data_IF_096017315347
#
_entry.id   IF_096017315347
#
_cell.length_a   1.000
_cell.length_b   1.000
_cell.length_c   1.000
_cell.angle_alpha   90.00
_cell.angle_beta   90.00
_cell.angle_gamma   90.00
#
_symmetry.space_group_name_H-M   'P 1'
#
loop_
_entity.id
_entity.type
_entity.pdbx_description
1 polymer ?
#
# COMPACT_ATOMS: atom_id res chain seq x y z
N UNK A 1 -9.95 11.97 17.36
CA UNK A 1 -11.24 11.60 17.92
C UNK A 1 -10.80 10.26 18.46
N UNK A 2 -11.38 10.28 19.72
CA UNK A 2 -11.12 9.27 20.62
C UNK A 2 -10.92 7.27 20.19
N UNK A 3 -9.68 7.16 19.98
CA UNK A 3 -9.76 5.42 20.26
C UNK A 3 -10.64 4.62 19.24
N UNK A 4 -10.00 4.94 18.15
CA UNK A 4 -9.94 3.49 17.16
C UNK A 4 -9.98 2.17 17.59
N UNK A 5 -11.29 1.57 17.82
CA UNK A 5 -10.89 0.19 18.44
C UNK A 5 -10.62 -0.81 17.27
N UNK A 6 -9.54 -1.32 17.63
CA UNK A 6 -8.52 -2.06 16.43
C UNK A 6 -8.44 -3.42 17.26
N UNK A 7 -9.19 -4.33 16.61
CA UNK A 7 -8.96 -6.00 17.15
C UNK A 7 -8.24 -6.72 16.80
N UNK A 8 -7.61 -7.47 16.82
CA UNK A 8 -6.66 -8.13 16.49
C UNK A 8 -6.87 -10.00 17.27
N UNK A 9 -6.69 -10.77 15.97
CA UNK A 9 -7.57 -11.87 16.42
C UNK A 9 -6.51 -13.01 15.55
N UNK A 10 -5.69 -13.96 16.23
CA UNK A 10 -4.88 -14.76 16.17
C UNK A 10 -5.61 -15.92 16.15
N UNK A 11 -4.72 -16.80 15.42
CA UNK A 11 -5.28 -18.48 15.59
C UNK A 11 -4.30 -19.25 14.28
N UNK A 12 -4.73 -20.52 14.09
CA UNK A 12 -3.79 -21.54 14.11
C UNK A 12 -4.72 -22.48 12.55
N UNK A 13 -4.26 -21.85 11.61
CA UNK A 13 -4.43 -22.52 10.40
C UNK A 13 -3.39 -24.16 9.76
N UNK A 14 -4.45 -24.76 9.52
CA UNK A 14 -4.00 -26.15 9.00
C UNK A 14 -3.41 -26.07 7.91
N UNK A 15 -2.48 -26.53 7.54
CA UNK A 15 -2.14 -27.05 6.01
C UNK A 15 -1.79 -28.62 6.07
N UNK A 16 -2.73 -29.44 5.95
CA UNK A 16 -2.72 -30.78 6.12
C UNK A 16 -2.15 -31.00 7.59
N UNK A 17 -0.79 -31.28 7.60
CA UNK A 17 0.32 -31.17 8.78
C UNK A 17 0.91 -30.76 9.11
N UNK A 18 1.26 -29.35 8.69
CA UNK A 18 1.48 -27.84 9.11
C UNK A 18 0.69 -27.04 9.63
N UNK A 19 0.90 -26.71 10.63
CA UNK A 19 0.47 -25.75 11.51
C UNK A 19 1.10 -24.42 11.32
N UNK A 20 0.26 -23.41 10.62
CA UNK A 20 0.53 -21.98 10.79
C UNK A 20 -0.33 -20.63 11.25
N UNK A 21 0.04 -19.93 11.93
CA UNK A 21 -0.12 -19.15 13.17
C UNK A 21 -0.17 -17.90 12.16
N UNK A 22 -1.50 -17.39 11.97
CA UNK A 22 -2.12 -16.08 11.64
C UNK A 22 -2.72 -15.60 12.66
N UNK A 23 -2.54 -14.25 11.89
CA UNK A 23 -3.29 -12.77 12.70
C UNK A 23 -4.19 -12.07 11.83
N UNK A 24 -5.45 -11.53 12.23
CA UNK A 24 -6.45 -10.56 11.60
C UNK A 24 -6.57 -9.39 12.34
N UNK A 25 -6.13 -8.51 11.65
CA UNK A 25 -5.74 -7.12 12.40
C UNK A 25 -7.33 -6.45 11.22
N UNK A 26 -8.09 -6.27 12.39
CA UNK A 26 -9.69 -5.54 12.31
C UNK A 26 -9.53 -4.07 12.58
N UNK A 27 -9.57 -2.84 11.46
CA UNK A 27 -9.90 -1.63 11.85
C UNK A 27 -11.15 -0.84 11.28
N UNK A 28 -11.60 -0.01 12.20
CA UNK A 28 -13.15 0.25 11.65
C UNK A 28 -12.70 1.87 12.08
N UNK A 29 -13.98 2.16 10.86
CA UNK A 29 -14.22 4.02 11.13
C UNK A 29 -12.96 4.62 9.68
N UNK A 30 -12.25 3.56 8.53
CA UNK A 30 -11.69 4.05 7.78
C UNK A 30 -13.01 4.31 6.44
N UNK A 31 -12.61 5.64 5.51
CA UNK A 31 -13.57 5.92 4.69
C UNK A 31 -12.74 5.78 3.52
N UNK A 32 -13.30 4.57 2.81
CA UNK A 32 -13.43 3.93 1.36
C UNK A 32 -13.65 4.84 0.17
N UNK A 33 -13.24 4.87 -0.85
CA UNK A 33 -13.40 6.38 -1.82
C UNK A 33 -12.85 5.83 -3.10
N UNK A 34 -13.61 5.46 -3.97
CA UNK A 34 -15.21 5.31 -4.34
C UNK A 34 -15.66 4.61 -3.65
N UNK A 35 -15.02 3.92 -3.17
CA UNK A 35 -15.76 2.53 -2.18
C UNK A 35 -15.00 1.28 -2.47
N UNK A 36 -15.35 0.29 -1.45
CA UNK A 36 -14.69 -1.07 -1.76
C UNK A 36 -15.35 -1.77 -3.21
N UNK A 37 -13.82 -2.67 -3.76
CA UNK A 37 -14.07 -2.73 -5.01
C UNK A 37 -13.90 -4.64 -4.65
N UNK A 38 -14.19 -5.63 -5.62
CA UNK A 38 -14.16 -6.83 -5.93
C UNK A 38 -13.35 -6.96 -6.53
N UNK A 39 -11.93 -7.96 -6.13
CA UNK A 39 -11.06 -8.90 -6.57
C UNK A 39 -10.78 -10.32 -6.24
N UNK A 40 -10.49 -10.79 -7.67
CA UNK A 40 -10.05 -12.43 -7.72
C UNK A 40 -8.65 -12.58 -7.03
N UNK A 41 -8.47 -12.72 -5.95
CA UNK A 41 -7.22 -12.93 -5.67
C UNK A 41 -6.63 -14.44 -6.32
N UNK A 42 -5.45 -14.19 -6.69
CA UNK A 42 -4.35 -15.48 -7.58
C UNK A 42 -4.48 -16.49 -6.55
N UNK A 43 -4.85 -17.98 -6.90
CA UNK A 43 -4.33 -19.35 -6.05
C UNK A 43 -3.66 -19.92 -5.85
N UNK A 44 -2.62 -19.93 -5.61
CA UNK A 44 -1.69 -21.00 -5.10
C UNK A 44 -1.91 -22.83 -5.63
N UNK A 45 -3.11 -23.23 -4.74
CA UNK A 45 -3.50 -24.29 -4.99
C UNK A 45 -4.81 -24.82 -6.00
N UNK A 46 -4.68 -25.56 -6.03
CA UNK A 46 -6.11 -25.77 -7.63
C UNK A 46 -7.33 -25.61 -6.68
N UNK A 47 -7.32 -24.69 -6.01
CA UNK A 47 -9.15 -24.37 -5.30
C UNK A 47 -10.11 -23.34 -6.35
N UNK A 48 -10.49 -23.27 -5.65
CA UNK A 48 -11.50 -21.63 -6.96
C UNK A 48 -10.98 -20.43 -6.40
N UNK A 49 -11.04 -19.30 -7.32
CA UNK A 49 -9.96 -18.35 -6.73
C UNK A 49 -11.35 -17.55 -5.89
N UNK A 50 -10.65 -17.07 -4.72
CA UNK A 50 -11.74 -16.60 -3.87
C UNK A 50 -11.76 -14.96 -4.02
N UNK A 51 -13.68 -14.70 -4.42
CA UNK A 51 -13.42 -13.30 -4.38
C UNK A 51 -13.32 -12.26 -3.53
N UNK A 52 -12.63 -11.49 -2.97
CA UNK A 52 -12.80 -10.89 -1.91
C UNK A 52 -13.16 -9.22 -2.38
N UNK A 53 -13.37 -9.02 -1.05
CA UNK A 53 -13.85 -7.13 -1.14
C UNK A 53 -12.76 -6.62 -0.41
N UNK A 54 -12.35 -5.54 -1.54
CA UNK A 54 -10.77 -4.46 -0.44
C UNK A 54 -10.85 -3.25 -1.35
N UNK A 55 -9.79 -2.52 -0.59
CA UNK A 55 -9.57 -1.28 -1.04
C UNK A 55 -9.04 -0.90 -2.48
N UNK A 56 -9.99 0.44 -3.00
CA UNK A 56 -9.51 0.67 -4.36
C UNK A 56 -8.10 1.14 -4.35
N UNK A 57 -7.54 0.71 -5.25
CA UNK A 57 -6.29 1.87 -5.75
C UNK A 57 -5.86 3.27 -5.14
N UNK A 58 -6.71 3.94 -5.65
CA UNK A 58 -7.24 5.29 -4.88
C UNK A 58 -7.17 5.55 -3.67
N UNK A 59 -7.72 4.43 -2.81
CA UNK A 59 -7.96 4.45 -1.19
C UNK A 59 -6.94 4.11 -0.53
N UNK A 60 -6.28 3.38 -1.17
CA UNK A 60 -4.35 2.59 -0.34
C UNK A 60 -3.83 3.71 -0.55
N UNK A 61 -3.50 4.48 -1.80
CA UNK A 61 -2.34 5.51 -1.83
C UNK A 61 -3.17 6.83 -1.26
N UNK A 62 -4.00 6.79 -1.17
CA UNK A 62 -4.36 8.20 0.05
C UNK A 62 -3.98 7.93 1.09
N UNK A 63 -4.45 6.59 1.69
CA UNK A 63 -4.03 6.25 3.36
C UNK A 63 -2.37 5.96 3.49
N UNK A 64 -1.53 5.36 2.31
CA UNK A 64 -0.12 5.37 2.63
C UNK A 64 0.57 6.67 2.40
N UNK A 65 -0.33 7.91 1.43
CA UNK A 65 0.15 9.54 1.63
C UNK A 65 -0.16 9.74 2.79
N UNK A 66 -1.39 9.96 3.08
CA UNK A 66 -1.76 10.38 4.64
C UNK A 66 -0.73 10.24 5.77
N UNK A 67 -0.44 8.68 5.44
CA UNK A 67 0.24 8.23 6.80
C UNK A 67 2.10 8.43 6.94
N UNK A 68 2.26 8.80 5.32
CA UNK A 68 3.55 9.27 4.82
C UNK A 68 3.84 11.05 5.58
N UNK A 69 2.63 11.76 5.36
CA UNK A 69 2.57 13.13 5.74
C UNK A 69 2.56 13.24 7.48
N UNK A 70 1.73 12.44 7.88
CA UNK A 70 2.04 12.60 9.53
C UNK A 70 3.34 11.95 10.01
N UNK A 71 4.00 10.71 9.51
CA UNK A 71 5.09 10.76 10.27
C UNK A 71 6.67 11.82 9.65
N UNK A 72 6.24 12.61 9.11
CA UNK A 72 7.36 13.63 8.85
C UNK A 72 8.82 13.22 8.53
N UNK A 73 9.66 13.53 9.58
CA UNK A 73 11.15 13.31 9.44
C UNK A 73 11.82 12.55 10.49
N UNK A 74 10.42 11.69 10.56
CA UNK A 74 11.26 10.55 11.34
C UNK A 74 11.14 9.39 10.41
N UNK A 75 10.32 9.18 9.36
CA UNK A 75 10.29 8.15 8.85
C UNK A 75 11.45 7.13 7.97
N UNK A 76 12.15 6.53 8.23
CA UNK A 76 13.11 5.42 8.00
C UNK A 76 12.76 3.94 6.97
N UNK A 77 10.97 3.99 7.07
CA UNK A 77 10.51 3.25 6.44
C UNK A 77 10.40 3.53 5.24
N UNK A 78 11.60 3.15 4.17
CA UNK A 78 11.68 3.14 2.59
C UNK A 78 10.83 2.03 1.92
N UNK A 79 10.29 1.48 2.64
CA UNK A 79 9.13 0.71 2.14
C UNK A 79 7.51 1.46 1.48
N UNK A 80 7.44 2.36 2.49
CA UNK A 80 6.17 3.32 2.19
C UNK A 80 6.43 4.24 0.66
N UNK A 81 7.60 4.70 0.45
CA UNK A 81 8.09 4.95 -0.80
C UNK A 81 8.39 4.51 -2.01
N UNK A 82 8.65 3.44 -1.71
CA UNK A 82 8.69 2.25 -2.86
C UNK A 82 6.95 1.77 -3.00
N UNK A 83 6.29 1.64 -2.35
CA UNK A 83 4.99 0.87 -2.24
C UNK A 83 4.17 2.35 -2.76
N UNK A 84 4.04 4.02 -2.95
CA UNK A 84 3.78 4.51 -3.31
C UNK A 84 3.95 4.82 -4.42
N UNK A 85 5.57 4.68 -4.93
CA UNK A 85 5.56 4.37 -6.43
C UNK A 85 5.44 3.65 -7.32
N UNK A 86 5.25 2.56 -6.99
CA UNK A 86 4.71 1.27 -7.47
C UNK A 86 3.09 1.48 -8.26
N UNK A 87 2.61 1.90 -6.57
CA UNK A 87 0.92 2.37 -6.80
C UNK A 87 0.63 3.24 -8.38
N UNK A 88 2.03 4.57 -8.04
CA UNK A 88 1.52 5.35 -9.17
C UNK A 88 2.07 5.09 -10.38
N UNK A 89 2.60 3.60 -10.44
CA UNK A 89 2.52 2.99 -11.86
C UNK A 89 1.57 2.04 -12.30
N UNK A 90 0.62 2.15 -11.91
CA UNK A 90 -0.65 1.37 -11.99
C UNK A 90 -1.62 2.32 -13.37
N UNK A 91 -2.26 1.40 -14.01
CA UNK A 91 -2.41 1.84 -15.24
C UNK A 91 -3.44 2.20 -14.97
N UNK A 92 -4.70 1.36 -13.93
CA UNK A 92 -6.30 1.65 -13.78
C UNK A 92 -6.19 2.36 -12.61
N UNK A 93 -5.28 3.36 -12.05
CA UNK A 93 -4.78 4.41 -11.22
C UNK A 93 -5.93 5.52 -11.58
N UNK A 94 -6.69 5.87 -11.68
CA UNK A 94 -7.73 7.42 -11.60
C UNK A 94 -7.59 8.89 -10.80
N UNK A 95 -6.84 9.34 -11.42
CA UNK A 95 -6.46 10.44 -11.13
C UNK A 95 -7.21 11.99 -10.41
N UNK A 96 -8.19 11.74 -10.76
CA UNK A 96 -9.58 12.12 -10.35
C UNK A 96 -9.97 11.98 -9.27
N UNK A 97 -10.54 10.49 -9.20
CA UNK A 97 -10.98 9.26 -8.15
C UNK A 97 -10.16 9.47 -6.94
N UNK A 98 -8.47 9.64 -7.15
CA UNK A 98 -7.47 9.91 -6.36
C UNK A 98 -7.41 11.39 -5.70
N UNK A 99 -7.69 12.17 -6.04
CA UNK A 99 -7.79 13.89 -5.89
C UNK A 99 -8.83 13.83 -4.80
N UNK A 100 -9.95 12.94 -5.10
CA UNK A 100 -11.18 12.74 -4.13
C UNK A 100 -11.26 11.72 -2.63
N UNK A 101 -10.25 11.25 -3.67
CA UNK A 101 -9.84 9.97 -1.74
C UNK A 101 -9.01 10.91 -1.03
N UNK A 102 -8.00 11.16 -1.33
CA UNK A 102 -7.07 11.80 -0.83
C UNK A 102 -7.70 13.11 0.25
N UNK A 103 -8.63 13.66 -0.39
CA UNK A 103 -9.16 14.81 0.63
C UNK A 103 -9.95 14.28 1.35
N UNK A 104 -10.72 13.34 1.32
CA UNK A 104 -11.72 12.42 1.97
C UNK A 104 -10.99 12.13 2.63
N UNK A 105 -9.77 11.36 2.85
CA UNK A 105 -9.34 10.07 3.78
C UNK A 105 -7.99 11.64 4.88
N UNK A 106 -7.66 12.56 4.53
CA UNK A 106 -7.23 13.52 5.36
C UNK A 106 -8.38 14.55 5.88
N UNK A 107 -9.47 14.55 5.59
CA UNK A 107 -10.34 15.13 6.32
C UNK A 107 -11.15 14.07 7.14
N UNK A 108 -11.46 13.08 6.98
CA UNK A 108 -11.85 12.11 7.95
C UNK A 108 -10.93 11.69 9.46
N UNK A 109 -9.57 12.10 9.33
CA UNK A 109 -8.41 11.83 9.99
C UNK A 109 -8.33 13.27 10.64
N UNK A 110 -8.45 14.60 10.48
CA UNK A 110 -8.65 15.61 10.64
C UNK A 110 -6.78 16.32 10.60
N UNK A 111 -6.39 15.81 9.73
CA UNK A 111 -5.09 16.35 9.76
C UNK A 111 -5.08 17.58 8.07
N UNK A 112 -4.80 19.02 8.92
CA UNK A 112 -4.35 20.05 7.59
C UNK A 112 -3.45 19.64 6.81
N UNK A 113 -4.01 19.68 5.19
CA UNK A 113 -3.45 19.52 4.21
C UNK A 113 -2.51 20.91 4.56
N UNK A 114 -1.33 20.64 4.58
CA UNK A 114 -0.23 22.11 4.17
C UNK A 114 0.25 21.71 2.62
N UNK A 115 -0.31 22.18 1.89
CA UNK A 115 -0.29 21.91 0.08
C UNK A 115 1.29 22.23 0.00
N UNK A 116 2.39 22.83 0.68
CA UNK A 116 3.71 23.21 0.33
C UNK A 116 4.26 21.57 0.80
N UNK A 117 3.60 20.50 1.12
CA UNK A 117 4.20 19.26 1.75
C UNK A 117 3.42 18.33 0.25
N UNK A 118 2.33 18.89 -0.30
CA UNK A 118 2.26 18.24 -1.82
C UNK A 118 2.90 18.48 -2.95
N UNK A 119 4.04 19.67 -2.51
CA UNK A 119 5.23 20.03 -3.75
C UNK A 119 6.22 18.95 -3.54
N UNK A 120 5.76 17.69 -3.29
CA UNK A 120 7.18 16.40 -3.71
C UNK A 120 6.53 15.98 -5.22
N UNK A 121 7.82 16.47 -5.59
CA UNK A 121 8.04 16.01 -7.19
C UNK A 121 7.25 14.88 -7.83
N UNK A 122 6.76 14.52 -7.81
CA UNK A 122 5.33 13.61 -8.28
C UNK A 122 5.14 14.30 -9.70
N UNK A 123 6.41 14.67 -10.49
CA UNK A 123 6.58 14.75 -11.51
C UNK A 123 7.16 13.59 -12.27
N UNK A 124 6.25 12.55 -12.02
CA UNK A 124 6.53 10.74 -12.42
C UNK A 124 6.89 10.72 -14.02
N UNK A 125 6.34 11.93 -15.25
CA UNK A 125 7.16 12.07 -16.45
C UNK A 125 8.47 12.47 -16.55
N UNK A 126 9.43 12.88 -15.32
CA UNK A 126 10.74 13.25 -15.77
C UNK A 126 11.57 12.64 -14.55
N UNK A 127 11.19 11.22 -13.64
CA UNK A 127 12.28 10.24 -13.35
C UNK A 127 12.48 9.26 -15.10
N UNK A 128 13.55 9.66 -15.38
CA UNK A 128 14.04 8.99 -16.28
C UNK A 128 14.93 7.69 -15.09
N UNK A 129 14.99 6.57 -15.46
CA UNK A 129 15.60 5.09 -15.09
C UNK A 129 16.78 5.33 -15.21
N UNK A 130 17.76 6.91 -15.55
CA UNK A 130 19.28 7.02 -15.79
C UNK A 130 20.10 6.59 -14.62
N UNK A 131 19.96 6.89 -13.32
CA UNK A 131 21.06 6.90 -11.99
C UNK A 131 20.84 5.69 -11.58
N UNK A 132 20.30 4.91 -10.82
CA UNK A 132 19.78 3.68 -10.23
C UNK A 132 19.78 2.32 -10.82
N UNK A 133 20.90 1.83 -11.25
CA UNK A 133 21.54 0.88 -12.12
C UNK A 133 22.78 0.25 -11.45
N UNK A 134 23.47 1.20 -11.22
CA UNK A 134 25.09 0.86 -10.77
C UNK A 134 25.37 0.16 -9.75
N UNK A 135 24.62 0.37 -8.76
CA UNK A 135 24.70 -0.13 -7.57
C UNK A 135 23.92 -1.65 -7.24
N UNK A 136 23.05 -2.23 -8.11
CA UNK A 136 22.26 -3.41 -8.17
C UNK A 136 22.25 -4.60 -8.83
N UNK A 137 23.02 -4.04 -9.43
CA UNK A 137 23.66 -5.51 -10.85
C UNK A 137 24.60 -6.29 -10.41
N UNK A 138 25.39 -5.62 -9.27
CA UNK A 138 26.69 -6.77 -9.05
C UNK A 138 26.44 -7.72 -7.75
N UNK A 139 25.62 -7.24 -7.44
CA UNK A 139 25.08 -8.35 -6.00
C UNK A 139 24.35 -9.31 -6.54
N UNK A 140 23.66 -9.23 -7.64
CA UNK A 140 22.67 -10.49 -8.09
C UNK A 140 23.09 -11.15 -9.56
N UNK A 141 24.33 -11.63 -9.11
CA UNK A 141 24.73 -12.18 -10.17
C UNK A 141 25.43 -12.87 -9.34
N UNK A 142 25.68 -12.63 -8.00
CA UNK A 142 26.41 -14.37 -7.06
C UNK A 142 25.46 -14.65 -6.46
N UNK A 143 23.94 -15.07 -6.29
CA UNK A 143 23.11 -15.81 -6.36
C UNK A 143 22.83 -17.32 -7.37
N UNK A 144 23.14 -16.39 -8.82
CA UNK A 144 22.99 -18.00 -9.15
C UNK A 144 24.08 -18.27 -9.95
N UNK A 145 24.95 -18.81 -9.25
CA UNK A 145 26.03 -19.57 -9.29
C UNK A 145 26.36 -20.93 -8.30
N UNK A 146 25.51 -21.58 -7.67
CA UNK A 146 25.92 -22.82 -7.20
C UNK A 146 25.30 -24.11 -7.81
N UNK A 147 25.46 -24.10 -9.06
CA UNK A 147 25.64 -25.81 -9.53
C UNK A 147 26.80 -26.83 -9.42
#
# INVERSE_FOLDING_TARGET
MPGSKEWSVAFTGLLNTVRVHMQIDIGFGDVVTPGPERFIYPTLLDFPAPILSGYSLETVMAEKLQAHVQLRILNTRMKDYFDLWLLSQQPELNRETLATAIERTFSNRKIEIDKTLLDFPLNLATIRPSRCNEGFSETLRTYRGTR
#
